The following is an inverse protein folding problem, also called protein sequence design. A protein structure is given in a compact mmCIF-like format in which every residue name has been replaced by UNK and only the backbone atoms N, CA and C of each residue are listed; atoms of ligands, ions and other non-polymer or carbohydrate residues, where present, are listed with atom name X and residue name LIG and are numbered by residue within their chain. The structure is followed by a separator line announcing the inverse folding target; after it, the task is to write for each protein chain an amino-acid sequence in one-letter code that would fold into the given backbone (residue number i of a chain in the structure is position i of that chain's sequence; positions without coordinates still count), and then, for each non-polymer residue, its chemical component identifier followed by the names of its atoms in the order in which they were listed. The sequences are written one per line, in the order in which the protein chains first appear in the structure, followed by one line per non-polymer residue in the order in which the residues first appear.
data_IF_470838996961
#
_entry.id   IF_470838996961
#
_cell.length_a   1.000
_cell.length_b   1.000
_cell.length_c   1.000
_cell.angle_alpha   90.00
_cell.angle_beta   90.00
_cell.angle_gamma   90.00
#
_symmetry.space_group_name_H-M   'P 1'
#
loop_
_entity.id
_entity.type
_entity.pdbx_description
1 polymer ?
#
# COMPACT_ATOMS: atom_id res chain seq x y z
N UNK A 1 17.51 4.62 -8.96
CA UNK A 1 17.30 3.35 -7.86
C UNK A 1 16.14 3.52 -7.70
N UNK A 2 15.00 2.59 -8.07
CA UNK A 2 14.38 2.50 -7.95
C UNK A 2 13.52 2.22 -6.78
N UNK A 3 12.79 3.15 -6.08
CA UNK A 3 11.97 3.26 -4.17
C UNK A 3 11.11 1.65 -4.02
N UNK A 4 10.69 1.58 -4.96
CA UNK A 4 9.82 -0.44 -5.13
C UNK A 4 10.08 -0.85 -6.33
N UNK A 5 10.78 -2.33 -5.51
CA UNK A 5 11.02 -3.09 -6.45
C UNK A 5 10.50 -3.99 -7.11
N UNK A 6 10.18 -4.66 -7.90
CA UNK A 6 9.42 -5.78 -8.21
C UNK A 6 9.47 -6.89 -7.56
N UNK A 7 7.84 -7.05 -6.75
CA UNK A 7 7.90 -8.84 -5.96
C UNK A 7 8.22 -9.58 -6.56
N UNK A 8 8.99 -10.28 -6.32
CA UNK A 8 9.06 -11.99 -7.02
C UNK A 8 8.69 -13.00 -5.38
N UNK A 9 8.86 -14.31 -5.84
CA UNK A 9 8.47 -15.39 -4.88
C UNK A 9 9.49 -15.49 -3.64
N UNK A 10 9.05 -15.31 -2.44
CA UNK A 10 10.01 -15.43 -1.37
C UNK A 10 10.27 -13.74 -0.89
N UNK A 11 10.19 -12.94 -1.15
CA UNK A 11 10.49 -11.51 -1.14
C UNK A 11 9.90 -10.88 0.01
N UNK A 12 10.61 -10.70 1.21
CA UNK A 12 9.56 -10.21 2.12
C UNK A 12 9.80 -8.68 2.21
N UNK A 13 9.04 -8.28 3.45
CA UNK A 13 8.94 -6.41 2.80
C UNK A 13 9.53 -6.17 3.61
N UNK A 14 10.55 -6.61 4.13
CA UNK A 14 12.13 -6.07 4.52
C UNK A 14 13.08 -5.35 2.93
N UNK A 15 12.58 -5.61 1.43
CA UNK A 15 12.79 -5.55 0.34
C UNK A 15 12.29 -3.68 0.15
N UNK A 16 11.33 -3.35 1.20
CA UNK A 16 11.16 -2.03 0.56
C UNK A 16 11.32 -1.05 1.77
N UNK A 17 11.34 0.19 1.34
CA UNK A 17 11.72 1.45 2.73
C UNK A 17 11.07 0.99 3.78
N UNK A 18 11.11 2.06 4.65
CA UNK A 18 10.29 1.93 5.90
C UNK A 18 8.98 2.32 5.86
N UNK A 19 8.66 3.55 4.66
CA UNK A 19 7.79 3.92 4.49
C UNK A 19 6.67 3.16 3.79
N UNK A 20 7.02 2.23 2.71
CA UNK A 20 6.14 0.87 1.96
C UNK A 20 5.67 0.07 2.26
N UNK A 21 6.93 -0.63 3.41
CA UNK A 21 7.03 -1.52 4.59
C UNK A 21 5.35 -1.22 5.81
N UNK A 22 5.64 -0.16 6.10
CA UNK A 22 4.02 0.56 7.08
C UNK A 22 2.96 -0.10 6.25
N UNK A 23 2.80 0.78 4.66
CA UNK A 23 1.91 0.51 4.15
C UNK A 23 1.21 -0.80 3.88
N UNK A 24 2.41 -1.91 3.91
CA UNK A 24 2.04 -3.22 3.27
C UNK A 24 1.67 -3.80 5.20
N UNK A 25 2.04 -3.99 6.06
CA UNK A 25 1.59 -4.13 7.30
C UNK A 25 0.38 -3.79 7.41
N UNK A 26 -0.01 -2.44 7.48
CA UNK A 26 -1.59 -2.01 7.39
C UNK A 26 -2.58 -2.95 6.06
N UNK A 27 -2.52 -2.47 5.30
CA UNK A 27 -2.50 -3.43 4.59
C UNK A 27 -3.21 -5.10 4.70
N UNK A 28 -1.78 -5.73 5.37
CA UNK A 28 -1.90 -6.86 5.68
C UNK A 28 -2.76 -7.43 6.85
N UNK A 29 -2.70 -6.53 7.60
CA UNK A 29 -3.42 -6.36 8.68
C UNK A 29 -4.83 -6.18 8.78
N UNK A 30 -5.51 -5.96 8.10
CA UNK A 30 -6.86 -5.47 8.02
C UNK A 30 -7.95 -6.79 7.72
N UNK A 31 -8.83 -7.15 7.93
CA UNK A 31 -9.82 -7.93 7.47
C UNK A 31 -10.13 -8.12 6.02
N UNK A 32 -9.82 -7.68 5.17
CA UNK A 32 -10.17 -7.16 4.30
C UNK A 32 -9.68 -6.28 2.91
N UNK A 33 -10.18 -5.83 2.05
CA UNK A 33 -9.34 -4.92 0.63
C UNK A 33 -9.95 -3.28 1.49
N UNK A 34 -8.59 -2.86 1.98
CA UNK A 34 -8.96 -1.38 2.33
C UNK A 34 -8.62 -0.52 1.51
N UNK A 35 -9.08 0.85 1.54
CA UNK A 35 -9.32 1.80 0.28
C UNK A 35 -7.61 2.81 0.96
N UNK A 36 -7.46 3.84 0.07
CA UNK A 36 -6.42 4.76 0.34
C UNK A 36 -6.98 5.88 1.55
N UNK A 37 -7.90 5.83 1.43
CA UNK A 37 -8.65 6.68 3.06
C UNK A 37 -8.04 6.03 4.75
N UNK A 38 -8.74 4.37 4.07
CA UNK A 38 -8.43 3.62 5.28
C UNK A 38 -6.90 3.50 5.64
N UNK A 39 -5.66 3.27 4.88
CA UNK A 39 -4.64 3.81 4.98
C UNK A 39 -4.09 4.86 5.44
N UNK A 40 -4.82 6.24 5.28
CA UNK A 40 -4.46 7.37 5.82
C UNK A 40 -4.44 7.29 7.09
N UNK A 41 -5.62 6.35 7.36
CA UNK A 41 -6.47 6.97 9.04
C UNK A 41 -5.32 6.02 9.61
N UNK A 42 -5.02 4.97 9.34
CA UNK A 42 -4.33 3.99 9.97
C UNK A 42 -2.86 3.87 9.70
N UNK A 43 -2.27 5.48 9.27
CA UNK A 43 -1.37 6.22 9.03
C UNK A 43 -1.49 7.32 10.14
N UNK A 44 -2.34 7.57 10.69
CA UNK A 44 -2.19 8.84 11.52
C UNK A 44 -2.30 10.38 10.83
N UNK A 45 -2.79 10.04 9.81
CA UNK A 45 -2.70 11.50 8.71
C UNK A 45 -4.98 11.70 8.47
N UNK A 46 -4.69 12.93 8.86
CA UNK A 46 -6.27 13.57 8.31
C UNK A 46 -6.98 13.23 6.97
N UNK A 47 -8.25 12.55 7.12
CA UNK A 47 -8.82 12.27 5.76
C UNK A 47 -8.73 13.35 4.36
N UNK A 48 -8.18 14.32 4.59
CA UNK A 48 -8.49 15.25 3.15
C UNK A 48 -7.73 14.91 2.25
N UNK A 49 -8.29 15.40 0.60
CA UNK A 49 -7.73 15.21 -0.52
C UNK A 49 -6.53 15.25 -0.89
N UNK A 50 -5.68 15.97 -0.06
CA UNK A 50 -4.42 16.39 0.04
C UNK A 50 -3.23 15.23 0.66
N UNK A 51 -3.94 14.74 1.48
CA UNK A 51 -3.73 13.39 2.76
C UNK A 51 -3.62 12.04 2.09
N UNK A 52 -4.86 12.33 0.86
CA UNK A 52 -5.19 10.68 0.67
C UNK A 52 -4.22 10.23 -0.42
N UNK A 53 -4.47 11.71 -1.26
CA UNK A 53 -3.70 11.21 -2.91
C UNK A 53 -2.45 10.72 -2.91
N UNK A 54 -1.46 10.99 -2.30
CA UNK A 54 -0.18 10.53 -1.61
C UNK A 54 -0.28 8.95 -1.25
N UNK A 55 -0.96 8.55 -0.81
CA UNK A 55 -1.49 7.45 -0.34
C UNK A 55 -1.73 6.86 -1.35
N UNK A 56 -2.55 7.02 -1.71
CA UNK A 56 -3.32 6.10 -3.07
C UNK A 56 -2.31 6.08 -4.31
N UNK A 57 -1.56 6.92 -4.04
CA UNK A 57 -0.23 6.97 -5.29
C UNK A 57 0.95 5.78 -5.13
N UNK A 58 1.20 5.73 -3.90
CA UNK A 58 1.64 4.73 -3.20
C UNK A 58 1.06 3.12 -3.42
N UNK A 59 0.15 3.31 -2.71
CA UNK A 59 -1.06 1.60 -2.85
C UNK A 59 -0.93 1.60 -4.30
N UNK A 60 -0.99 2.12 -5.23
CA UNK A 60 -0.90 2.01 -6.95
C UNK A 60 0.51 1.35 -7.17
N UNK A 61 1.52 2.30 -6.76
CA UNK A 61 2.61 2.18 -7.14
C UNK A 61 2.94 0.48 -6.98
N UNK A 62 2.70 0.46 -5.33
CA UNK A 62 2.68 -1.52 -4.71
C UNK A 62 1.98 -2.27 -5.66
N UNK A 63 0.68 -1.74 -5.86
CA UNK A 63 0.18 -2.72 -6.94
C UNK A 63 0.77 -2.95 -8.14
N UNK A 64 1.00 -2.06 -8.75
CA UNK A 64 1.89 -1.99 -10.08
C UNK A 64 3.03 -2.33 -10.20
N UNK A 65 3.77 -2.92 -9.07
CA UNK A 65 5.19 -3.79 -9.10
C UNK A 65 4.75 -5.06 -8.21
N UNK A 66 3.58 -5.52 -7.90
CA UNK A 66 2.92 -7.18 -7.39
C UNK A 66 2.67 -7.12 -6.20
N UNK A 67 3.44 -5.98 -5.66
CA UNK A 67 2.94 -6.24 -3.84
C UNK A 67 1.67 -6.22 -3.47
N UNK A 68 0.55 -5.80 -3.93
CA UNK A 68 -0.73 -5.20 -3.36
C UNK A 68 -1.62 -6.02 -4.94
N UNK A 69 -2.66 -6.28 -4.44
CA UNK A 69 -3.57 -6.60 -5.80
C UNK A 69 -4.53 -5.13 -5.32
N UNK A 70 -5.17 -4.79 -6.40
CA UNK A 70 -5.94 -3.51 -6.73
C UNK A 70 -7.40 -4.46 -7.09
N UNK A 71 -8.21 -4.28 -6.38
CA UNK A 71 -9.90 -4.55 -6.82
C UNK A 71 -10.26 -3.69 -8.12
N UNK A 72 -11.54 -4.04 -8.34
CA UNK A 72 -11.75 -3.14 -9.44
C UNK A 72 -12.74 -2.16 -8.80
N UNK A 73 -12.93 -2.36 -7.57
CA UNK A 73 -13.61 -1.21 -6.44
C UNK A 73 -12.62 -0.26 -6.12
N UNK A 74 -11.49 -0.29 -6.41
CA UNK A 74 -10.09 0.45 -6.14
C UNK A 74 -9.53 0.32 -4.48
N UNK A 75 -10.07 -0.92 -3.98
CA UNK A 75 -9.52 -1.22 -2.58
C UNK A 75 -8.00 -2.24 -2.83
N UNK A 76 -7.39 -2.20 -1.80
CA UNK A 76 -5.96 -3.28 -1.91
C UNK A 76 -5.91 -4.20 -1.21
N UNK A 77 -4.93 -5.17 -1.83
CA UNK A 77 -4.90 -6.04 -0.05
C UNK A 77 -3.83 -6.88 -0.83
N UNK A 78 -3.10 -7.60 -0.03
CA UNK A 78 -2.03 -8.47 -0.42
C UNK A 78 -2.27 -9.11 -1.41
N UNK A 79 -0.74 -9.03 -2.07
CA UNK A 79 -1.02 -10.12 -3.46
C UNK A 79 -0.62 -11.62 -2.78
#
# INVERSE_FOLDING_TARGET
MRVVPDRVEGMGLQALTSEYRRIMEIVAGADGPVTAKDVALALGRETTPAKIEPVRGRLRKLSDRGWLVRTVSGRYRPR
#
